data_IF_051433667929
#
_entry.id   IF_051433667929
#
_cell.length_a   1.000
_cell.length_b   1.000
_cell.length_c   1.000
_cell.angle_alpha   90.00
_cell.angle_beta   90.00
_cell.angle_gamma   90.00
#
_symmetry.space_group_name_H-M   'P 1'
#
loop_
_entity.id
_entity.type
_entity.pdbx_description
1 polymer ?
#
# COMPACT_ATOMS: atom_id res chain seq x y z
N UNK A 1 1.33 -21.53 29.75
CA UNK A 1 1.65 -21.32 28.13
C UNK A 1 2.32 -19.96 28.42
N UNK A 2 3.41 -20.00 28.09
CA UNK A 2 4.30 -18.35 27.91
C UNK A 2 4.19 -18.00 26.24
N UNK A 3 3.46 -16.83 25.73
CA UNK A 3 3.12 -16.37 24.65
C UNK A 3 4.81 -16.17 24.00
N UNK A 4 5.10 -15.80 22.84
CA UNK A 4 5.98 -14.76 22.32
C UNK A 4 5.45 -13.56 22.63
N UNK A 5 6.30 -12.77 22.43
CA UNK A 5 6.34 -11.35 22.29
C UNK A 5 6.12 -10.86 21.02
N UNK A 6 5.16 -10.33 20.01
CA UNK A 6 4.83 -10.22 19.14
C UNK A 6 5.32 -8.27 18.99
N UNK A 7 5.57 -7.67 17.97
CA UNK A 7 5.49 -6.25 18.20
C UNK A 7 6.12 -6.01 16.72
N UNK A 8 5.14 -4.98 16.20
CA UNK A 8 4.97 -4.33 15.36
C UNK A 8 6.38 -2.47 15.01
N UNK A 9 7.29 -3.02 13.97
CA UNK A 9 8.21 -2.66 13.44
C UNK A 9 8.33 -1.23 12.64
N UNK A 10 7.48 -1.61 11.56
CA UNK A 10 7.27 -0.58 10.87
C UNK A 10 6.02 -0.44 10.38
N UNK A 11 5.32 -0.13 9.19
CA UNK A 11 4.09 0.34 8.74
C UNK A 11 4.40 1.23 7.28
N UNK A 12 4.07 0.67 6.37
CA UNK A 12 3.55 1.11 5.20
C UNK A 12 2.17 1.32 5.00
N UNK A 13 1.71 1.98 3.86
CA UNK A 13 0.52 2.15 3.43
C UNK A 13 -0.07 2.85 2.40
N UNK A 14 -0.81 2.71 1.42
CA UNK A 14 -1.37 3.28 -0.03
C UNK A 14 -2.68 3.06 -0.06
N UNK A 15 -3.37 4.14 0.28
CA UNK A 15 -4.90 4.15 0.47
C UNK A 15 -5.74 5.01 -0.34
N UNK A 16 -7.16 5.27 -0.77
CA UNK A 16 -7.84 6.02 -1.49
C UNK A 16 -7.76 7.56 -0.74
N UNK A 17 -6.92 7.49 0.83
CA UNK A 17 -7.51 8.35 1.89
C UNK A 17 -5.55 8.81 1.90
N UNK A 18 -4.50 8.32 1.08
CA UNK A 18 -3.32 8.63 1.71
C UNK A 18 -2.37 7.97 1.44
N UNK A 19 -1.40 7.99 0.50
CA UNK A 19 -0.15 7.54 0.00
C UNK A 19 1.13 6.92 0.65
N UNK A 20 1.18 7.63 2.06
CA UNK A 20 1.95 6.95 2.99
C UNK A 20 1.44 6.89 4.25
N UNK A 21 1.63 6.10 5.67
CA UNK A 21 1.15 5.32 6.41
C UNK A 21 0.96 7.29 7.14
N UNK A 22 1.69 8.13 7.25
CA UNK A 22 1.62 9.85 7.93
C UNK A 22 0.27 9.98 7.57
N UNK A 23 0.07 9.90 6.00
CA UNK A 23 -0.74 10.87 5.36
C UNK A 23 -2.17 10.35 5.72
N UNK A 24 -2.29 8.96 5.53
CA UNK A 24 -2.98 7.63 5.94
C UNK A 24 -3.87 8.41 7.34
N UNK A 25 -2.78 8.11 8.28
CA UNK A 25 -3.37 8.59 9.45
C UNK A 25 -3.76 9.98 9.55
N UNK A 26 -3.34 10.88 9.22
CA UNK A 26 -3.60 12.52 9.43
C UNK A 26 -5.35 12.45 8.72
N UNK A 27 -5.43 11.62 7.65
CA UNK A 27 -7.08 11.44 6.88
C UNK A 27 -7.68 10.87 7.82
N UNK A 28 -7.45 9.33 8.32
CA UNK A 28 -7.90 9.03 9.35
C UNK A 28 -8.59 10.23 10.38
N UNK A 29 -7.72 10.58 11.00
CA UNK A 29 -7.71 11.26 12.13
C UNK A 29 -8.50 13.13 12.14
N UNK A 30 -8.84 13.23 10.91
CA UNK A 30 -9.59 14.45 10.24
C UNK A 30 -11.23 14.19 9.37
N UNK A 31 -11.12 12.79 9.19
CA UNK A 31 -12.56 11.91 9.10
C UNK A 31 -12.80 12.39 7.63
N UNK A 32 -11.01 12.31 6.41
CA UNK A 32 -11.65 12.39 5.23
C UNK A 32 -11.91 10.98 4.73
N UNK A 33 -12.91 11.15 3.59
CA UNK A 33 -13.81 9.68 2.68
C UNK A 33 -12.64 9.84 1.84
N UNK A 34 -12.20 8.68 1.20
CA UNK A 34 -11.92 8.44 0.29
C UNK A 34 -12.57 7.88 -1.11
N UNK A 35 -14.23 8.17 -0.96
CA UNK A 35 -15.38 8.32 -1.71
C UNK A 35 -15.23 9.43 -2.68
N UNK A 36 -15.21 8.99 -4.07
CA UNK A 36 -15.44 9.71 -5.25
C UNK A 36 -15.73 9.50 -6.39
N UNK A 37 -16.53 10.04 -7.59
CA UNK A 37 -16.61 9.38 -8.50
C UNK A 37 -15.12 8.64 -9.32
N UNK A 38 -16.20 7.52 -9.81
CA UNK A 38 -14.96 6.56 -10.23
C UNK A 38 -14.09 7.09 -11.68
N UNK A 39 -12.84 6.86 -11.64
CA UNK A 39 -12.21 7.41 -12.94
C UNK A 39 -11.38 6.81 -13.87
N UNK A 40 -11.35 5.29 -13.35
CA UNK A 40 -10.94 4.18 -14.14
C UNK A 40 -11.03 3.55 -15.30
N UNK A 41 -12.64 4.01 -15.70
CA UNK A 41 -13.36 3.95 -16.37
C UNK A 41 -14.53 4.67 -16.52
N UNK A 42 -15.31 4.73 -17.43
CA UNK A 42 -16.88 5.46 -17.57
C UNK A 42 -17.42 4.66 -16.89
N UNK A 43 -17.96 5.15 -15.92
CA UNK A 43 -19.27 4.40 -15.12
C UNK A 43 -20.91 4.88 -15.35
N UNK A 44 -20.94 5.46 -16.47
CA UNK A 44 -21.96 6.49 -16.57
C UNK A 44 -23.28 5.11 -16.44
N UNK A 45 -23.18 4.57 -17.33
CA UNK A 45 -23.94 3.07 -17.55
C UNK A 45 -24.15 2.25 -16.37
N UNK A 46 -23.76 2.10 -15.33
CA UNK A 46 -23.37 1.72 -13.94
C UNK A 46 -24.35 2.18 -12.80
N UNK A 47 -24.87 1.29 -12.39
CA UNK A 47 -25.76 1.63 -11.26
C UNK A 47 -25.07 2.44 -10.21
N UNK A 48 -23.56 1.92 -9.84
CA UNK A 48 -22.88 2.25 -8.94
C UNK A 48 -21.81 3.24 -9.84
N UNK A 49 -21.84 4.35 -9.23
CA UNK A 49 -20.59 5.53 -10.12
C UNK A 49 -19.60 6.08 -8.98
N UNK A 50 -19.51 5.44 -8.18
CA UNK A 50 -18.28 6.14 -7.21
C UNK A 50 -17.97 4.78 -6.56
N UNK A 51 -16.77 5.63 -6.66
CA UNK A 51 -15.33 4.23 -5.24
C UNK A 51 -14.22 4.85 -4.85
N UNK A 52 -13.27 4.46 -3.77
CA UNK A 52 -12.83 5.01 -3.23
C UNK A 52 -11.00 3.87 -3.91
N UNK A 53 -10.36 4.84 -4.89
CA UNK A 53 -9.51 4.75 -5.39
C UNK A 53 -8.12 5.37 -4.67
N UNK A 54 -7.40 4.70 -5.18
CA UNK A 54 -6.27 5.30 -5.05
C UNK A 54 -6.25 6.40 -5.80
N UNK A 55 -5.34 7.54 -5.27
CA UNK A 55 -5.54 9.23 -6.11
C UNK A 55 -3.67 9.68 -5.83
N UNK A 56 -3.69 10.33 -6.93
CA UNK A 56 -2.26 11.02 -6.90
C UNK A 56 -1.05 9.99 -6.70
N UNK A 57 -1.05 8.61 -7.62
CA UNK A 57 -0.20 7.26 -7.45
C UNK A 57 0.11 7.40 -9.28
N UNK A 58 1.74 7.52 -8.78
CA UNK A 58 2.22 7.34 -10.25
C UNK A 58 3.77 6.20 -9.88
N UNK A 59 3.35 4.94 -10.31
CA UNK A 59 4.17 4.24 -10.02
C UNK A 59 5.72 4.21 -10.20
N UNK A 60 5.60 4.86 -10.93
CA UNK A 60 7.20 5.28 -11.56
C UNK A 60 7.76 6.19 -10.54
N UNK A 61 7.02 7.06 -10.01
CA UNK A 61 8.40 7.51 -8.64
C UNK A 61 8.71 6.19 -7.58
N UNK A 62 8.47 5.81 -7.52
CA UNK A 62 8.79 4.50 -6.62
C UNK A 62 9.69 3.48 -7.22
N UNK A 63 9.24 2.89 -8.33
CA UNK A 63 9.90 2.07 -8.92
C UNK A 63 10.23 2.39 -10.77
N UNK A 64 11.40 1.21 -11.12
CA UNK A 64 11.74 1.90 -12.74
C UNK A 64 10.65 1.14 -13.07
N UNK A 65 10.43 2.13 -14.61
CA UNK A 65 9.46 1.98 -15.50
C UNK A 65 9.41 0.91 -15.78
N UNK A 66 10.69 -0.17 -16.84
CA UNK A 66 10.47 -1.61 -17.16
C UNK A 66 9.52 -2.32 -16.45
N UNK A 67 10.34 -2.45 -14.59
CA UNK A 67 10.13 -3.22 -13.56
C UNK A 67 8.23 -3.05 -13.36
N UNK A 68 7.92 -1.92 -13.38
CA UNK A 68 6.57 -1.37 -13.11
C UNK A 68 5.53 -1.68 -14.10
N UNK A 69 6.30 -2.14 -15.69
CA UNK A 69 4.94 -2.91 -16.40
C UNK A 69 4.84 -3.86 -16.62
N UNK A 70 6.14 -4.82 -15.69
CA UNK A 70 5.52 -6.30 -15.89
C UNK A 70 4.51 -6.54 -14.55
N UNK A 71 4.09 -5.57 -13.58
CA UNK A 71 3.62 -5.78 -12.50
C UNK A 71 2.04 -5.60 -12.91
N UNK A 72 0.83 -6.11 -11.94
CA UNK A 72 0.09 -5.47 -11.98
C UNK A 72 -0.21 -4.48 -10.85
N UNK A 73 -0.97 -3.54 -11.00
CA UNK A 73 -1.57 -2.94 -9.87
C UNK A 73 -1.25 -3.17 -8.74
N UNK A 74 -2.03 -3.72 -7.95
CA UNK A 74 -2.10 -4.84 -6.37
C UNK A 74 -0.45 -5.19 -6.21
N UNK A 75 0.50 -5.67 -7.14
CA UNK A 75 2.07 -5.81 -7.04
C UNK A 75 2.75 -4.61 -7.21
N UNK A 76 2.45 -3.66 -7.80
CA UNK A 76 2.94 -2.06 -7.90
C UNK A 76 2.63 -1.29 -6.19
N UNK A 77 1.85 -1.43 -5.85
CA UNK A 77 1.14 -0.88 -4.70
C UNK A 77 1.68 -2.13 -3.63
N UNK A 78 2.05 -3.13 -3.41
CA UNK A 78 2.95 -3.91 -2.65
C UNK A 78 4.28 -3.60 -2.33
N UNK A 79 4.99 -3.48 -3.43
CA UNK A 79 6.25 -2.98 -4.00
C UNK A 79 6.48 -1.77 -2.94
N UNK A 80 5.49 -0.78 -3.18
CA UNK A 80 5.78 0.20 -2.51
C UNK A 80 5.60 0.72 -1.45
N UNK A 81 4.49 0.13 -0.59
CA UNK A 81 3.83 0.06 0.97
C UNK A 81 5.55 -0.93 1.53
N UNK A 82 5.65 -1.83 1.25
CA UNK A 82 6.90 -2.84 1.65
C UNK A 82 7.90 -1.69 1.77
N UNK A 83 8.33 -0.97 0.95
CA UNK A 83 9.74 0.16 0.84
C UNK A 83 9.45 0.10 2.04
N UNK A 84 8.07 1.31 2.48
CA UNK A 84 7.82 2.21 3.07
C UNK A 84 7.97 1.37 4.64
N UNK A 85 7.36 0.22 4.82
CA UNK A 85 7.32 -0.40 6.22
C UNK A 85 8.74 -0.89 6.44
N UNK A 86 9.45 -1.50 5.42
CA UNK A 86 11.01 -1.81 5.15
C UNK A 86 11.89 -0.60 6.14
N UNK A 87 11.62 0.62 5.19
CA UNK A 87 12.52 1.43 5.69
C UNK A 87 11.83 2.20 7.14
N UNK A 88 11.09 1.89 7.96
CA UNK A 88 10.03 2.72 8.90
C UNK A 88 11.05 1.66 9.79
N UNK A 89 11.25 0.32 9.76
CA UNK A 89 11.20 -0.55 10.68
C UNK A 89 12.76 -0.32 10.94
N UNK A 90 13.52 -0.15 10.18
CA UNK A 90 15.00 -0.05 10.46
C UNK A 90 15.67 -1.58 10.03
N UNK A 91 15.12 -2.19 9.91
CA UNK A 91 15.37 -3.85 9.73
C UNK A 91 16.74 -4.55 8.81
N UNK A 92 16.98 -2.92 7.54
CA UNK A 92 18.06 -3.63 6.98
C UNK A 92 19.60 -3.01 7.81
N UNK A 93 19.32 -2.33 8.81
CA UNK A 93 20.12 -1.67 9.62
C UNK A 93 20.74 -2.78 10.57
N UNK A 94 20.00 -3.96 10.62
CA UNK A 94 20.34 -4.83 11.75
C UNK A 94 20.68 -6.41 10.86
N UNK A 95 21.37 -7.11 11.78
CA UNK A 95 22.34 -8.53 11.89
C UNK A 95 20.78 -9.23 11.84
N UNK A 96 19.84 -9.26 10.51
CA UNK A 96 18.34 -10.57 11.04
C UNK A 96 19.19 -11.04 9.33
N UNK A 97 18.42 -12.35 10.15
CA UNK A 97 18.40 -13.63 9.18
C UNK A 97 17.71 -13.40 8.00
N UNK A 98 18.03 -13.11 6.56
CA UNK A 98 16.82 -12.68 6.01
C UNK A 98 15.97 -14.51 5.46
N UNK A 99 16.57 -15.51 5.57
CA UNK A 99 15.75 -16.87 5.56
C UNK A 99 14.17 -16.83 7.07
N UNK A 100 14.44 -15.89 7.61
CA UNK A 100 13.47 -15.51 8.85
C UNK A 100 12.56 -14.56 8.39
N UNK A 101 12.52 -14.09 7.14
CA UNK A 101 11.84 -12.92 6.59
C UNK A 101 10.89 -12.91 5.72
N UNK A 102 10.10 -13.29 5.98
CA UNK A 102 9.05 -13.40 4.98
C UNK A 102 7.63 -12.32 4.53
N UNK A 103 7.49 -12.06 3.03
CA UNK A 103 6.47 -11.43 2.75
C UNK A 103 5.38 -11.87 2.20
N UNK A 104 4.39 -12.21 2.45
CA UNK A 104 3.18 -12.56 1.45
C UNK A 104 2.01 -11.63 1.64
N UNK A 105 1.73 -11.27 -0.08
CA UNK A 105 0.38 -10.61 -0.31
C UNK A 105 -0.10 -11.05 -1.27
N UNK A 106 -1.56 -10.63 -1.59
CA UNK A 106 -2.48 -11.27 -2.17
C UNK A 106 -3.26 -10.14 -3.11
N UNK A 107 -4.21 -10.64 -3.47
CA UNK A 107 -5.59 -9.94 -4.14
C UNK A 107 -6.66 -10.94 -4.59
N UNK A 108 -7.66 -10.89 -4.57
CA UNK A 108 -8.65 -11.42 -4.38
C UNK A 108 -8.73 -11.88 -6.51
N UNK A 109 -8.54 -11.28 -7.30
CA UNK A 109 -8.76 -10.97 -8.62
C UNK A 109 -7.34 -10.70 -9.12
N UNK A 110 -6.63 -9.63 -8.56
CA UNK A 110 -5.57 -9.50 -9.51
C UNK A 110 -5.42 -7.99 -9.92
#
# INVERSE_FOLDING_TARGET
>A
MQLKRVVVTGIGALTPIGNTAKEYWDALANGVSGAAPITHFNAEKFKTRFACEVKNFNVNDHLDRKEARKMDPFTQYAMVVADEAVKDSGILDTDFIPEDVGVIWASGIG
#
